data_IF_990010937434
#
_entry.id   IF_990010937434
#
_cell.length_a   1.000
_cell.length_b   1.000
_cell.length_c   1.000
_cell.angle_alpha   90.00
_cell.angle_beta   90.00
_cell.angle_gamma   90.00
#
_symmetry.space_group_name_H-M   'P 1'
#
loop_
_entity.id
_entity.type
_entity.pdbx_description
1 polymer ?
#
# COMPACT_ATOMS: atom_id res chain seq x y z
N UNK A 1 6.16 -11.49 -1.42
CA UNK A 1 5.99 -10.75 0.02
C UNK A 1 8.07 -11.07 -0.06
N UNK A 2 8.47 -11.71 0.57
CA UNK A 2 9.57 -12.14 1.10
C UNK A 2 10.66 -11.39 0.02
N UNK A 3 10.73 -11.43 -1.15
CA UNK A 3 11.17 -10.35 -1.59
C UNK A 3 11.44 -9.12 -1.56
N UNK A 4 10.14 -8.34 -1.11
CA UNK A 4 9.88 -6.87 -1.02
C UNK A 4 10.31 -6.63 0.27
N UNK A 5 10.11 -7.64 1.37
CA UNK A 5 10.78 -7.55 3.03
C UNK A 5 12.43 -7.31 2.66
N UNK A 6 13.34 -8.68 2.34
CA UNK A 6 14.54 -8.34 1.30
C UNK A 6 15.09 -7.03 0.90
N UNK A 7 14.03 -6.15 0.23
CA UNK A 7 14.14 -5.17 -0.65
C UNK A 7 14.47 -3.53 0.06
N UNK A 8 13.64 -4.20 0.96
CA UNK A 8 13.36 -2.84 2.13
C UNK A 8 13.81 -3.05 3.48
N UNK A 9 14.78 -3.76 3.90
CA UNK A 9 15.79 -4.19 4.67
C UNK A 9 17.06 -3.48 4.41
N UNK A 10 17.34 -2.60 5.64
CA UNK A 10 18.25 -1.21 5.87
C UNK A 10 17.42 -0.05 5.33
N UNK A 11 16.31 -0.36 4.66
CA UNK A 11 16.18 1.59 4.23
C UNK A 11 15.63 2.13 4.90
N UNK A 12 15.25 3.54 4.67
CA UNK A 12 14.91 4.52 5.35
C UNK A 12 13.00 4.12 6.16
N UNK A 13 12.78 4.82 6.82
CA UNK A 13 11.05 4.58 7.34
C UNK A 13 10.81 5.43 6.31
N UNK A 14 9.31 5.08 5.42
CA UNK A 14 8.79 5.89 4.90
C UNK A 14 9.16 5.18 2.88
N UNK A 15 10.51 4.41 3.31
CA UNK A 15 10.11 3.48 1.69
C UNK A 15 9.22 2.45 1.75
N UNK A 16 9.17 2.36 0.09
CA UNK A 16 7.78 1.37 -0.20
C UNK A 16 8.40 1.33 -1.36
N UNK A 17 7.24 0.10 -1.77
CA UNK A 17 7.26 -0.17 -3.18
C UNK A 17 5.89 -1.09 -3.56
N UNK A 18 5.21 -0.46 -4.75
CA UNK A 18 4.33 -1.41 -5.33
C UNK A 18 4.70 -2.87 -5.77
N UNK A 19 3.76 -3.27 -5.93
CA UNK A 19 4.13 -4.72 -6.39
C UNK A 19 2.44 -5.33 -6.62
N UNK A 20 2.89 -6.73 -7.40
CA UNK A 20 1.53 -7.47 -7.37
C UNK A 20 1.59 -8.32 -6.18
N UNK A 21 0.00 -8.25 -6.12
CA UNK A 21 -0.10 -9.06 -4.78
C UNK A 21 0.28 -10.83 -5.10
N UNK A 22 0.39 -11.11 -3.61
CA UNK A 22 0.50 -12.75 -3.92
C UNK A 22 -0.64 -13.50 -3.55
N UNK A 23 -1.98 -12.41 -3.74
CA UNK A 23 -3.02 -13.39 -3.52
C UNK A 23 -3.90 -13.60 -4.85
N UNK A 24 -4.77 -14.07 -5.13
CA UNK A 24 -5.41 -14.23 -6.44
C UNK A 24 -6.62 -12.90 -6.20
N UNK A 25 -7.14 -12.66 -4.88
CA UNK A 25 -8.11 -11.50 -4.75
C UNK A 25 -7.97 -10.07 -4.67
N UNK A 26 -6.22 -9.85 -5.33
CA UNK A 26 -5.69 -8.74 -5.10
C UNK A 26 -5.21 -8.35 -6.44
N UNK A 27 -4.81 -7.50 -7.32
CA UNK A 27 -4.30 -7.43 -8.02
C UNK A 27 -3.02 -6.50 -7.51
N UNK A 28 -2.76 -5.45 -6.68
CA UNK A 28 -2.04 -4.97 -6.44
C UNK A 28 -1.76 -5.15 -4.65
N UNK A 29 -0.34 -5.21 -4.20
CA UNK A 29 0.05 -4.77 -2.77
C UNK A 29 1.32 -3.66 -2.21
N UNK A 30 0.80 -2.61 -1.31
CA UNK A 30 2.10 -2.02 -1.18
C UNK A 30 2.46 -2.67 -0.45
N UNK A 31 4.14 -2.42 -0.13
CA UNK A 31 5.17 -3.20 0.58
C UNK A 31 6.04 -2.01 1.45
N UNK A 32 6.36 -1.66 2.94
CA UNK A 32 6.99 -0.12 3.49
C UNK A 32 7.60 -0.42 4.43
N UNK A 33 8.56 0.70 4.79
CA UNK A 33 9.27 0.26 5.99
C UNK A 33 8.84 1.49 6.83
N UNK A 34 8.62 0.72 8.13
CA UNK A 34 7.40 1.70 9.10
C UNK A 34 7.97 0.85 10.63
N UNK A 35 8.68 1.44 11.74
CA UNK A 35 8.37 1.49 12.65
C UNK A 35 9.94 0.18 12.89
N UNK A 36 10.78 0.33 12.28
CA UNK A 36 12.05 -0.90 12.39
C UNK A 36 11.36 -2.08 11.49
N UNK A 37 10.28 -2.10 10.89
CA UNK A 37 9.88 -3.57 10.08
C UNK A 37 9.22 -3.06 8.62
N UNK A 38 8.89 -4.47 8.20
CA UNK A 38 8.40 -4.08 6.71
C UNK A 38 6.81 -4.57 7.22
N UNK A 39 5.76 -3.68 6.42
CA UNK A 39 4.47 -4.30 6.40
C UNK A 39 3.81 -3.87 5.14
N UNK A 40 2.67 -4.86 4.82
CA UNK A 40 1.97 -4.94 3.92
C UNK A 40 0.78 -4.56 3.77
N UNK A 41 0.26 -3.95 2.66
CA UNK A 41 -1.32 -3.19 2.57
C UNK A 41 -1.95 -3.65 1.41
N UNK A 42 -2.62 -4.67 1.09
CA UNK A 42 -3.32 -4.71 -0.28
C UNK A 42 -4.15 -3.67 -0.47
N UNK A 43 -4.40 -3.22 -1.80
CA UNK A 43 -4.83 -2.28 -2.60
C UNK A 43 -6.33 -2.90 -3.17
N UNK A 44 -7.30 -3.12 -2.20
CA UNK A 44 -8.66 -3.36 -2.92
C UNK A 44 -9.12 -2.08 -3.90
N UNK A 45 -9.73 -3.22 -4.80
CA UNK A 45 -10.93 -2.50 -5.95
C UNK A 45 -12.50 -2.85 -5.72
N UNK A 46 -12.89 -1.56 -5.95
CA UNK A 46 -14.38 -1.82 -5.20
C UNK A 46 -15.09 -0.43 -6.26
N UNK A 47 -16.25 -0.62 -6.96
CA UNK A 47 -16.79 0.31 -7.56
C UNK A 47 -15.70 1.65 -8.41
N UNK A 48 -15.04 1.06 -9.25
CA UNK A 48 -14.16 1.46 -10.19
C UNK A 48 -12.93 2.54 -8.59
N UNK A 49 -12.94 2.29 -7.26
CA UNK A 49 -12.05 3.03 -7.24
C UNK A 49 -11.27 2.20 -6.23
N UNK A 50 -10.03 2.24 -5.84
CA UNK A 50 -9.07 1.93 -5.10
C UNK A 50 -8.44 2.19 -3.69
N UNK A 51 -8.39 1.53 -2.42
CA UNK A 51 -8.51 1.97 -0.93
C UNK A 51 -7.73 0.63 -0.84
N UNK A 52 -7.35 1.01 0.43
CA UNK A 52 -6.50 0.01 1.59
C UNK A 52 -7.52 -1.02 2.60
N UNK A 53 -8.89 -0.24 2.33
CA UNK A 53 -10.38 -0.57 2.87
C UNK A 53 -11.16 -0.22 2.19
N UNK A 54 -12.15 -1.07 1.44
CA UNK A 54 -13.24 -0.85 0.64
C UNK A 54 -14.72 -0.63 1.51
N UNK A 55 -14.76 -1.19 2.52
CA UNK A 55 -15.82 -1.41 3.24
C UNK A 55 -15.72 -0.40 4.63
N UNK A 56 -15.05 0.38 4.96
CA UNK A 56 -14.56 1.78 5.51
C UNK A 56 -14.71 2.85 5.41
N UNK A 57 -15.68 3.47 5.22
CA UNK A 57 -16.37 4.78 4.49
C UNK A 57 -14.96 6.04 5.09
N UNK A 58 -14.24 5.75 6.03
CA UNK A 58 -13.50 6.69 6.39
C UNK A 58 -12.41 6.63 6.17
N UNK A 59 -11.87 5.11 4.96
CA UNK A 59 -10.58 5.33 4.61
C UNK A 59 -10.69 5.60 2.81
N UNK A 60 -9.53 6.50 2.62
CA UNK A 60 -9.61 7.46 1.40
C UNK A 60 -9.48 6.35 0.39
N UNK A 61 -10.26 6.61 -1.23
CA UNK A 61 -10.24 5.98 -2.08
C UNK A 61 -9.83 6.33 -3.27
N UNK A 62 -9.26 6.03 -4.50
CA UNK A 62 -8.71 6.54 -5.45
C UNK A 62 -9.44 6.13 -6.82
N UNK A 63 -9.52 6.81 -7.87
CA UNK A 63 -9.68 6.41 -9.31
C UNK A 63 -8.71 5.53 -9.84
N UNK A 64 -7.34 6.10 -9.26
CA UNK A 64 -5.75 5.58 -9.97
C UNK A 64 -5.83 4.55 -8.47
N UNK A 65 -4.56 3.35 -8.53
CA UNK A 65 -3.86 4.00 -7.71
C UNK A 65 -2.76 4.12 -7.76
N UNK A 66 -2.37 5.02 -8.72
CA UNK A 66 -0.98 6.33 -8.45
C UNK A 66 -1.48 7.50 -7.39
N UNK A 67 -3.58 7.49 -7.52
CA UNK A 67 -3.52 8.77 -6.67
C UNK A 67 -3.76 8.30 -5.40
N UNK A 68 -4.05 6.76 -4.87
CA UNK A 68 -4.41 6.60 -4.06
C UNK A 68 -2.79 6.88 -3.04
N UNK A 69 -1.59 6.39 -4.02
CA UNK A 69 0.17 6.28 -3.49
C UNK A 69 0.24 7.83 -3.30
N UNK A 70 -0.44 8.66 -4.04
CA UNK A 70 0.13 10.01 -4.34
C UNK A 70 -0.24 10.68 -2.42
N UNK A 71 -1.44 10.49 -2.13
CA UNK A 71 -2.39 10.81 -0.91
C UNK A 71 -1.83 10.60 0.35
N UNK A 72 -1.11 9.08 0.48
CA UNK A 72 -0.79 8.67 1.65
C UNK A 72 0.59 9.20 1.53
N UNK A 73 1.46 9.77 0.35
CA UNK A 73 2.80 10.25 0.17
C UNK A 73 3.67 11.21 1.27
N UNK A 74 2.48 12.18 1.90
CA UNK A 74 2.54 13.03 3.11
C UNK A 74 2.62 11.29 4.27
N UNK A 75 3.60 12.05 4.97
CA UNK A 75 3.47 11.17 6.85
C UNK A 75 2.30 12.27 7.77
N UNK A 76 2.36 13.52 7.44
CA UNK A 76 1.10 14.05 8.27
C UNK A 76 -0.49 13.95 7.54
N UNK A 77 -0.22 12.76 6.66
CA UNK A 77 -1.95 12.66 6.23
C UNK A 77 -2.77 11.57 7.03
N UNK A 78 -2.60 11.52 8.01
CA UNK A 78 -2.80 10.15 9.13
C UNK A 78 -2.80 10.58 10.56
#
# INVERSE_FOLDING_TARGET
RYEAERLLENKLEGTFLLRDSAQEEHLFSVSFRKYGRSLHARIEHYQHRFSFDSHDPGVFAAPTVTGLIEHYKDPACV
#
